data_IF_689309403598
#
_entry.id   IF_689309403598
#
_cell.length_a   1.000
_cell.length_b   1.000
_cell.length_c   1.000
_cell.angle_alpha   90.00
_cell.angle_beta   90.00
_cell.angle_gamma   90.00
#
_symmetry.space_group_name_H-M   'P 1'
#
loop_
_entity.id
_entity.type
_entity.pdbx_description
1 polymer ?
#
# COMPACT_ATOMS: atom_id res chain seq x y z
N UNK A 1 2.16 -19.31 19.00
CA UNK A 1 3.28 -19.01 19.75
C UNK A 1 4.56 -18.27 19.64
N UNK A 2 5.35 -17.24 19.95
CA UNK A 2 6.60 -16.95 19.41
C UNK A 2 7.21 -17.87 19.95
N UNK A 3 7.93 -18.52 18.80
CA UNK A 3 9.18 -19.57 18.71
C UNK A 3 10.12 -18.44 18.85
N UNK A 4 11.12 -18.25 20.00
CA UNK A 4 12.13 -17.82 20.42
C UNK A 4 13.18 -17.34 19.57
N UNK A 5 13.25 -18.57 18.01
CA UNK A 5 14.44 -18.51 17.34
C UNK A 5 13.93 -17.75 15.83
N UNK A 6 12.99 -17.10 16.04
CA UNK A 6 12.46 -16.26 15.13
C UNK A 6 11.75 -17.02 13.62
N UNK A 7 11.46 -16.58 12.89
CA UNK A 7 10.85 -17.52 11.28
C UNK A 7 11.65 -17.73 10.27
N UNK A 8 12.51 -18.64 9.82
CA UNK A 8 12.71 -18.75 8.74
C UNK A 8 12.81 -19.68 7.85
N UNK A 9 12.29 -19.71 6.36
CA UNK A 9 11.96 -20.49 5.52
C UNK A 9 13.47 -20.68 4.79
N UNK A 10 13.09 -22.10 3.98
CA UNK A 10 14.17 -22.91 3.00
C UNK A 10 13.76 -22.46 1.79
N UNK A 11 13.85 -21.93 0.66
CA UNK A 11 13.50 -21.55 -0.40
C UNK A 11 14.37 -22.62 -1.39
N UNK A 12 13.47 -23.66 -1.73
CA UNK A 12 13.66 -24.71 -2.78
C UNK A 12 14.06 -23.57 -3.72
N UNK A 13 15.01 -24.13 -4.73
CA UNK A 13 15.77 -23.69 -5.70
C UNK A 13 14.98 -24.84 -6.87
N UNK A 14 14.35 -25.71 -6.82
CA UNK A 14 13.46 -26.18 -7.65
C UNK A 14 12.98 -25.10 -8.57
N UNK A 15 12.77 -25.54 -10.08
CA UNK A 15 11.90 -24.90 -11.23
C UNK A 15 10.57 -24.70 -10.50
N UNK A 16 9.90 -23.55 -10.46
CA UNK A 16 8.77 -23.33 -9.67
C UNK A 16 7.85 -23.07 -11.27
N UNK A 17 6.63 -23.88 -10.86
CA UNK A 17 5.67 -23.57 -12.10
C UNK A 17 4.46 -22.61 -11.54
N UNK A 18 4.29 -21.77 -12.07
CA UNK A 18 4.06 -20.48 -11.89
C UNK A 18 2.13 -20.65 -12.63
N UNK A 19 2.16 -22.00 -13.56
CA UNK A 19 1.04 -22.28 -13.79
C UNK A 19 0.20 -23.53 -12.97
N UNK A 20 0.73 -24.06 -12.41
CA UNK A 20 0.24 -24.81 -11.44
C UNK A 20 -1.17 -24.89 -10.94
N UNK A 21 -2.44 -25.39 -11.37
CA UNK A 21 -3.03 -26.10 -10.59
C UNK A 21 -3.70 -26.93 -10.10
N UNK A 22 -4.03 -27.31 -8.75
CA UNK A 22 -3.97 -26.23 -7.97
C UNK A 22 -2.58 -25.79 -7.40
N UNK A 23 -2.44 -24.47 -7.24
CA UNK A 23 -1.32 -23.47 -6.74
C UNK A 23 -0.76 -24.07 -5.80
N UNK A 24 0.38 -24.79 -5.52
CA UNK A 24 0.88 -25.24 -3.98
C UNK A 24 0.87 -24.19 -3.01
N UNK A 25 1.29 -24.35 -1.52
CA UNK A 25 1.23 -23.37 -0.57
C UNK A 25 3.08 -23.47 -0.77
N UNK A 26 3.14 -22.00 -0.68
CA UNK A 26 4.33 -21.21 -0.37
C UNK A 26 4.24 -20.25 0.91
N UNK A 27 5.55 -20.79 1.71
CA UNK A 27 5.90 -20.02 2.97
C UNK A 27 6.82 -18.69 3.22
N UNK A 28 6.42 -17.68 3.73
CA UNK A 28 7.15 -16.52 4.00
C UNK A 28 6.85 -16.06 5.14
N UNK A 29 7.75 -15.50 5.65
CA UNK A 29 8.30 -14.74 6.96
C UNK A 29 8.11 -13.10 7.43
N UNK A 30 6.96 -13.18 8.21
CA UNK A 30 7.00 -11.70 8.68
C UNK A 30 7.41 -11.43 9.76
N UNK A 31 8.67 -11.10 10.11
CA UNK A 31 9.51 -10.96 11.31
C UNK A 31 8.97 -12.46 11.92
N UNK A 32 8.63 -12.39 13.30
CA UNK A 32 8.51 -13.86 14.32
C UNK A 32 7.34 -15.11 13.35
N UNK A 33 6.37 -14.23 12.19
CA UNK A 33 5.47 -15.00 11.94
C UNK A 33 5.45 -15.80 10.50
N UNK A 34 5.66 -17.26 10.51
CA UNK A 34 5.22 -17.65 9.07
C UNK A 34 3.85 -17.66 8.46
N UNK A 35 3.61 -17.10 7.50
CA UNK A 35 2.56 -17.50 6.62
C UNK A 35 2.94 -18.38 5.43
N UNK A 36 1.48 -18.97 5.44
CA UNK A 36 1.27 -20.03 4.64
C UNK A 36 0.24 -19.63 4.04
N UNK A 37 1.05 -19.62 2.49
CA UNK A 37 -0.63 -18.91 1.29
C UNK A 37 -0.30 -20.11 0.05
N UNK A 38 -1.40 -20.03 -1.08
CA UNK A 38 -0.90 -20.59 -2.33
C UNK A 38 -0.29 -19.59 -3.24
N UNK A 39 0.57 -20.10 -3.82
CA UNK A 39 1.45 -19.44 -4.57
C UNK A 39 1.01 -18.18 -5.19
N UNK A 40 -0.32 -18.41 -6.41
CA UNK A 40 -0.82 -17.58 -6.73
C UNK A 40 -1.01 -16.05 -5.94
N UNK A 41 -1.08 -16.08 -4.38
CA UNK A 41 -0.98 -14.58 -4.16
C UNK A 41 -0.08 -13.78 -3.65
N UNK A 42 1.02 -14.54 -4.10
CA UNK A 42 2.50 -13.90 -4.22
C UNK A 42 2.40 -12.77 -5.46
N UNK A 43 3.09 -11.80 -6.00
CA UNK A 43 2.75 -11.44 -6.37
C UNK A 43 3.98 -11.38 -7.79
N UNK A 44 4.61 -12.45 -8.08
CA UNK A 44 5.67 -13.37 -8.93
C UNK A 44 5.16 -14.35 -9.19
N UNK A 45 3.80 -14.57 -8.46
CA UNK A 45 3.31 -16.23 -8.73
C UNK A 45 4.43 -17.18 -9.00
N UNK A 46 5.35 -17.31 -7.49
CA UNK A 46 6.40 -17.67 -7.48
C UNK A 46 7.01 -18.15 -5.90
N UNK A 47 6.08 -17.24 -5.14
CA UNK A 47 6.66 -17.41 -3.53
C UNK A 47 7.90 -16.18 -3.37
N UNK A 48 8.05 -15.90 -2.07
CA UNK A 48 9.49 -15.08 -1.79
C UNK A 48 10.19 -15.19 -2.43
N UNK A 49 11.28 -14.01 -2.93
CA UNK A 49 12.41 -13.84 -3.40
C UNK A 49 13.72 -14.74 -2.92
N UNK A 50 14.64 -14.67 -3.46
CA UNK A 50 15.76 -15.37 -2.66
C UNK A 50 16.25 -15.10 -1.23
N UNK A 51 16.04 -13.56 -0.78
CA UNK A 51 16.03 -13.21 0.13
C UNK A 51 15.13 -12.72 1.15
N UNK A 52 14.34 -13.41 1.13
CA UNK A 52 12.86 -13.84 1.94
C UNK A 52 11.42 -12.22 1.45
N UNK A 53 11.81 -11.04 0.92
CA UNK A 53 11.55 -10.53 0.32
C UNK A 53 10.53 -10.70 -0.42
N UNK A 54 8.96 -10.02 -0.17
CA UNK A 54 8.10 -10.71 -0.40
C UNK A 54 6.64 -9.77 -0.95
N UNK A 55 5.59 -9.51 -1.71
CA UNK A 55 4.56 -8.74 -1.80
C UNK A 55 3.10 -9.39 -2.33
N UNK A 56 2.16 -9.69 -1.67
CA UNK A 56 0.91 -10.38 -2.23
C UNK A 56 0.61 -9.59 -3.05
N UNK A 57 -0.63 -9.99 -4.21
CA UNK A 57 -1.08 -9.35 -5.48
C UNK A 57 -2.88 -9.80 -5.61
N UNK A 58 -3.48 -8.86 -5.08
CA UNK A 58 -4.76 -9.22 -5.59
C UNK A 58 -5.56 -8.28 -6.45
N UNK A 59 -6.82 -8.98 -7.55
CA UNK A 59 -7.42 -8.43 -8.81
C UNK A 59 -8.63 -7.64 -7.94
N UNK A 60 -8.17 -6.30 -8.10
CA UNK A 60 -9.67 -5.05 -7.77
C UNK A 60 -10.75 -5.79 -8.93
N UNK A 61 -12.31 -5.47 -8.85
CA UNK A 61 -12.65 -5.24 -7.26
C UNK A 61 -12.82 -6.69 -6.28
N UNK A 62 -12.44 -7.84 -7.00
CA UNK A 62 -12.86 -8.81 -6.06
C UNK A 62 -12.17 -9.26 -4.74
N UNK A 63 -10.77 -8.46 -4.99
CA UNK A 63 -9.35 -9.27 -3.95
C UNK A 63 -9.23 -9.97 -3.63
N UNK A 64 -9.62 -10.97 -4.44
CA UNK A 64 -8.94 -12.63 -4.65
C UNK A 64 -7.61 -12.52 -5.67
N UNK A 65 -6.82 -13.77 -5.36
CA UNK A 65 -5.55 -13.68 -6.28
C UNK A 65 -5.62 -14.28 -7.67
N UNK A 66 -4.85 -13.52 -8.50
CA UNK A 66 -4.86 -13.58 -9.71
C UNK A 66 -5.15 -15.39 -10.03
N UNK A 67 -5.34 -15.64 -10.97
CA UNK A 67 -4.65 -17.05 -11.89
C UNK A 67 -3.99 -17.64 -12.03
N UNK A 68 -3.74 -18.73 -11.51
CA UNK A 68 -2.25 -19.09 -12.07
C UNK A 68 -1.17 -18.34 -13.24
N UNK A 69 -0.44 -17.78 -13.30
CA UNK A 69 0.37 -17.55 -14.53
C UNK A 69 -0.14 -16.15 -14.96
N UNK A 70 -1.12 -15.73 -14.65
CA UNK A 70 -1.88 -14.29 -14.82
C UNK A 70 -0.85 -12.98 -15.33
N UNK A 71 -0.12 -13.09 -13.84
CA UNK A 71 0.93 -12.38 -13.70
C UNK A 71 1.91 -12.34 -14.29
N UNK A 72 2.72 -13.70 -15.02
CA UNK A 72 4.15 -14.21 -15.57
C UNK A 72 4.35 -13.12 -16.47
N UNK A 73 3.59 -12.70 -17.45
CA UNK A 73 3.93 -11.30 -18.05
C UNK A 73 2.82 -9.93 -17.63
N UNK A 74 3.31 -9.41 -17.05
CA UNK A 74 2.30 -8.02 -16.34
C UNK A 74 2.34 -7.43 -16.60
N UNK A 75 0.64 -7.13 -17.39
CA UNK A 75 0.32 -6.21 -18.41
C UNK A 75 -0.01 -5.27 -18.04
N UNK A 76 0.27 -3.91 -18.72
CA UNK A 76 -0.38 -2.61 -17.94
C UNK A 76 -1.50 -2.82 -17.27
N UNK A 77 -2.90 -3.53 -18.22
CA UNK A 77 -3.75 -3.78 -17.50
C UNK A 77 -3.77 -4.74 -16.02
N UNK A 78 -3.19 -5.72 -16.19
CA UNK A 78 -3.23 -6.33 -15.02
C UNK A 78 -2.77 -5.88 -14.14
N UNK A 79 -1.48 -4.39 -14.44
CA UNK A 79 -0.93 -3.97 -13.18
C UNK A 79 -1.96 -2.81 -13.03
N UNK A 80 -2.61 -2.30 -13.52
CA UNK A 80 -3.71 -1.16 -12.95
C UNK A 80 -5.03 -2.04 -12.14
N UNK A 81 -5.06 -2.91 -12.39
CA UNK A 81 -6.24 -3.65 -11.21
C UNK A 81 -5.30 -4.35 -10.53
N UNK A 82 -3.91 -4.27 -9.79
CA UNK A 82 -3.50 -4.87 -8.94
C UNK A 82 -3.40 -4.21 -7.70
N UNK A 83 -4.16 -4.89 -6.50
CA UNK A 83 -4.15 -4.17 -5.31
C UNK A 83 -2.58 -5.11 -4.73
N UNK A 84 -1.99 -4.31 -4.44
CA UNK A 84 -0.38 -4.91 -3.88
C UNK A 84 -0.51 -4.88 -2.15
N UNK A 85 -0.10 -5.85 -2.01
CA UNK A 85 0.19 -5.95 -0.31
C UNK A 85 1.37 -6.30 0.14
N UNK A 86 2.09 -5.38 1.16
CA UNK A 86 3.49 -5.79 1.74
C UNK A 86 3.02 -5.28 3.45
N UNK A 87 4.00 -6.41 3.95
CA UNK A 87 3.59 -6.41 5.36
C UNK A 87 5.10 -6.10 5.92
N UNK A 88 4.92 -5.34 6.90
CA UNK A 88 6.39 -4.83 7.93
C UNK A 88 6.13 -5.24 9.53
N UNK A 89 6.89 -6.20 10.58
CA UNK A 89 7.30 -6.36 11.53
C UNK A 89 8.35 -5.12 12.02
N UNK A 90 7.39 -4.53 13.21
CA UNK A 90 8.31 -3.66 13.75
C UNK A 90 9.03 -4.10 15.14
N UNK A 91 10.05 -3.97 14.64
CA UNK A 91 10.61 -4.89 16.28
C UNK A 91 10.77 -4.03 17.28
N UNK A 92 11.01 -3.87 18.77
CA UNK A 92 10.95 -3.07 20.05
C UNK A 92 9.71 -2.22 19.95
N UNK A 93 8.50 -2.87 20.08
CA UNK A 93 7.48 -1.71 20.24
C UNK A 93 7.56 -0.36 19.62
N UNK A 94 8.05 -0.14 19.03
CA UNK A 94 8.18 1.40 17.49
C UNK A 94 6.72 1.16 16.91
N UNK A 95 5.90 0.70 16.52
CA UNK A 95 4.82 0.36 16.09
C UNK A 95 4.30 1.62 15.53
N UNK A 96 3.91 2.12 16.87
CA UNK A 96 3.08 3.35 16.42
C UNK A 96 3.84 4.85 16.37
N UNK A 97 5.33 4.50 16.96
CA UNK A 97 6.36 5.91 16.40
C UNK A 97 6.54 5.47 14.30
N UNK A 98 6.35 4.46 14.24
CA UNK A 98 6.91 4.21 12.68
C UNK A 98 5.72 4.46 11.93
N UNK A 99 4.46 4.67 12.38
CA UNK A 99 3.13 4.58 11.81
C UNK A 99 3.10 6.48 11.90
N UNK A 100 3.64 7.15 12.94
CA UNK A 100 3.84 8.45 13.47
C UNK A 100 4.22 8.95 12.67
N UNK A 101 5.66 8.79 11.86
CA UNK A 101 6.54 9.34 11.70
C UNK A 101 6.57 9.41 9.80
N UNK A 102 4.97 8.44 9.40
CA UNK A 102 4.08 8.58 7.91
C UNK A 102 3.39 9.98 7.34
N UNK A 103 3.29 10.73 8.48
CA UNK A 103 2.31 11.92 8.57
C UNK A 103 2.51 12.91 9.85
N UNK A 104 4.16 12.63 9.63
CA UNK A 104 4.89 13.68 10.97
C UNK A 104 6.18 13.06 10.90
N UNK A 105 6.94 13.43 9.68
CA UNK A 105 8.36 13.27 9.55
C UNK A 105 10.03 13.89 9.98
N UNK A 106 11.09 13.28 10.62
CA UNK A 106 11.60 13.61 11.57
C UNK A 106 13.13 13.88 10.65
N UNK A 107 12.85 13.93 9.61
CA UNK A 107 13.72 14.20 8.76
C UNK A 107 13.82 15.34 7.15
N UNK A 108 14.82 16.17 7.29
CA UNK A 108 14.89 17.48 6.34
C UNK A 108 14.56 17.07 5.58
N UNK A 109 13.17 17.73 4.49
CA UNK A 109 12.88 19.24 5.42
C UNK A 109 11.95 19.22 5.64
N UNK A 110 12.00 19.09 7.35
CA UNK A 110 10.94 18.65 8.45
C UNK A 110 10.08 19.97 8.42
N UNK A 111 9.90 21.26 7.84
CA UNK A 111 9.14 22.09 8.06
C UNK A 111 7.99 22.24 6.45
N UNK A 112 8.65 21.63 5.72
CA UNK A 112 8.02 21.46 4.37
C UNK A 112 6.59 21.06 4.08
N UNK A 113 5.61 21.74 3.99
CA UNK A 113 4.03 21.64 3.98
C UNK A 113 3.79 20.04 3.91
N UNK A 114 4.04 19.81 2.39
CA UNK A 114 3.41 18.64 1.97
C UNK A 114 3.76 17.35 3.18
N UNK A 115 4.70 16.99 3.96
CA UNK A 115 4.74 16.45 5.02
C UNK A 115 4.34 16.61 6.00
N UNK A 116 3.74 17.95 6.11
CA UNK A 116 2.82 17.57 7.82
C UNK A 116 1.78 17.53 7.66
N UNK A 117 0.68 16.96 8.70
CA UNK A 117 -0.50 16.90 8.29
C UNK A 117 -1.27 18.15 8.86
N UNK A 118 -0.80 18.82 9.91
CA UNK A 118 -0.97 20.26 10.37
C UNK A 118 -1.10 21.12 8.67
N UNK A 119 -0.39 21.49 8.10
CA UNK A 119 -0.13 22.32 7.04
C UNK A 119 -1.42 22.11 5.54
N UNK A 120 -1.87 20.85 5.86
CA UNK A 120 -2.96 20.45 5.10
C UNK A 120 -4.49 21.47 4.85
N UNK A 121 -5.30 21.32 4.30
CA UNK A 121 -6.20 21.54 4.24
C UNK A 121 -7.32 20.40 4.85
N UNK A 122 -7.80 20.49 6.35
CA UNK A 122 -9.06 19.88 6.45
C UNK A 122 -10.56 19.76 5.90
N UNK A 123 -10.74 18.62 5.11
CA UNK A 123 -12.24 18.50 4.38
C UNK A 123 -12.93 17.64 5.54
N UNK A 124 -14.59 17.94 4.74
CA UNK A 124 -15.64 17.14 4.91
C UNK A 124 -15.25 15.44 5.27
N UNK A 125 -15.78 14.68 5.84
CA UNK A 125 -15.69 13.24 5.82
C UNK A 125 -16.00 12.64 4.45
N UNK A 126 -14.60 11.64 3.88
CA UNK A 126 -15.42 11.03 2.58
C UNK A 126 -15.13 9.36 2.95
N UNK A 127 -16.50 9.06 2.84
CA UNK A 127 -16.27 7.34 3.31
C UNK A 127 -16.14 7.21 4.52
N UNK A 128 -16.21 7.90 5.49
CA UNK A 128 -16.08 7.80 6.61
C UNK A 128 -14.41 8.09 7.37
N UNK A 129 -13.59 8.77 6.66
CA UNK A 129 -12.37 9.02 6.88
C UNK A 129 -12.36 10.75 6.95
N UNK A 130 -11.41 11.14 7.94
CA UNK A 130 -10.79 12.83 7.60
C UNK A 130 -9.94 12.95 6.18
N UNK A 131 -10.20 13.63 5.44
CA UNK A 131 -9.36 13.81 4.46
C UNK A 131 -8.47 15.28 5.05
N UNK A 132 -7.35 15.07 4.37
CA UNK A 132 -6.59 16.44 4.43
C UNK A 132 -6.19 16.56 2.91
N UNK A 133 -6.03 17.94 2.77
CA UNK A 133 -5.79 17.86 1.25
C UNK A 133 -4.75 18.52 1.01
N UNK A 134 -3.80 18.22 0.06
CA UNK A 134 -2.42 19.23 -0.21
C UNK A 134 -2.93 20.37 -0.56
N UNK A 135 -2.04 21.66 0.11
CA UNK A 135 -2.29 23.13 0.22
C UNK A 135 -0.79 23.43 -0.95
N UNK A 136 -1.16 22.72 -2.61
CA UNK A 136 -0.19 23.77 -3.07
C UNK A 136 0.08 24.89 -3.19
N UNK A 137 -0.48 26.14 -2.69
CA UNK A 137 0.07 27.26 -2.33
C UNK A 137 1.00 27.34 -1.51
N UNK A 138 0.59 26.79 -0.27
CA UNK A 138 1.96 27.00 0.58
C UNK A 138 3.22 25.49 0.49
N UNK A 139 2.54 24.92 -0.65
CA UNK A 139 3.77 24.35 -0.83
C UNK A 139 4.80 24.75 -2.08
N UNK A 140 4.24 25.73 -3.09
CA UNK A 140 5.15 26.51 -3.99
C UNK A 140 5.87 28.02 -3.16
N UNK A 141 4.41 28.57 -2.11
CA UNK A 141 5.26 29.34 -1.46
C UNK A 141 6.60 28.91 -0.45
N UNK A 142 6.27 28.28 -0.18
CA UNK A 142 7.87 27.50 0.83
C UNK A 142 8.83 27.31 -0.13
N UNK A 143 8.71 26.59 -1.23
CA UNK A 143 9.79 26.18 -1.89
C UNK A 143 10.41 26.96 -2.90
N UNK A 144 9.74 28.31 -3.14
CA UNK A 144 9.85 29.36 -4.09
C UNK A 144 10.81 29.88 -2.79
N UNK A 145 10.69 30.19 -1.83
CA UNK A 145 11.28 30.86 -0.70
C UNK A 145 12.65 30.25 -0.45
N UNK A 146 13.02 29.13 -0.21
CA UNK A 146 13.97 28.55 -0.57
C UNK A 146 14.64 28.24 -1.81
N UNK A 147 14.57 28.70 -2.72
CA UNK A 147 14.77 28.97 -3.78
C UNK A 147 15.08 27.78 -5.52
N UNK A 148 13.89 27.04 -5.11
CA UNK A 148 13.64 26.27 -6.08
C UNK A 148 12.66 27.24 -7.67
N UNK A 149 13.13 26.78 -8.54
CA UNK A 149 12.98 27.57 -9.72
C UNK A 149 10.78 27.06 -9.70
N UNK A 150 10.31 27.59 -10.23
CA UNK A 150 8.61 26.96 -10.44
C UNK A 150 8.39 26.32 -11.48
N UNK A 151 9.38 25.69 -12.09
CA UNK A 151 9.79 24.22 -13.24
C UNK A 151 9.86 23.30 -12.48
N UNK A 152 10.48 23.13 -11.51
CA UNK A 152 10.50 21.95 -10.12
C UNK A 152 9.40 21.22 -9.99
N UNK A 153 9.70 19.82 -10.24
CA UNK A 153 8.81 19.02 -10.29
C UNK A 153 7.95 18.96 -9.01
N UNK A 154 8.58 19.17 -7.58
CA UNK A 154 7.83 19.76 -6.57
C UNK A 154 6.64 20.63 -6.45
N UNK A 155 6.67 21.71 -7.59
CA UNK A 155 6.01 22.52 -7.51
C UNK A 155 4.38 22.69 -8.78
N UNK A 156 4.41 20.81 -8.95
CA UNK A 156 3.28 20.10 -10.09
C UNK A 156 2.95 19.65 -9.00
N UNK A 157 0.97 19.30 -9.14
CA UNK A 157 0.44 18.94 -8.01
C UNK A 157 0.47 17.50 -8.30
N UNK A 158 1.30 16.92 -9.37
CA UNK A 158 1.18 15.17 -9.22
C UNK A 158 2.13 14.76 -8.34
N UNK A 159 3.59 15.13 -7.70
CA UNK A 159 4.19 15.11 -7.28
C UNK A 159 3.64 15.21 -5.87
N UNK A 160 2.59 15.13 -5.00
CA UNK A 160 2.06 15.34 -4.14
C UNK A 160 0.67 14.38 -3.87
N UNK A 161 0.19 14.14 -2.44
CA UNK A 161 -0.70 13.67 -2.38
C UNK A 161 -1.80 14.31 -1.21
N UNK A 162 -2.77 14.23 -1.30
CA UNK A 162 -4.18 13.97 -0.46
C UNK A 162 -4.05 12.74 0.00
N UNK A 163 -4.46 13.42 1.75
CA UNK A 163 -4.37 12.06 2.86
C UNK A 163 -5.49 12.05 3.27
N UNK A 164 -6.04 11.02 3.76
CA UNK A 164 -7.26 10.55 4.37
C UNK A 164 -6.90 9.80 5.52
N UNK A 165 -7.25 9.90 6.78
CA UNK A 165 -7.11 9.26 7.86
C UNK A 165 -8.19 8.48 8.92
N UNK A 166 -8.07 7.26 10.10
CA UNK A 166 -8.52 7.16 10.89
C UNK A 166 -8.21 7.38 11.75
N UNK A 167 -8.78 7.39 12.90
CA UNK A 167 -8.42 7.34 14.30
C UNK A 167 -8.88 6.33 15.13
N UNK A 168 -7.76 5.52 16.20
CA UNK A 168 -8.50 4.44 16.77
C UNK A 168 -9.14 5.19 18.50
N UNK A 169 -9.42 4.17 19.21
CA UNK A 169 -10.54 4.82 20.40
C UNK A 169 -9.75 5.70 21.04
N UNK A 170 -8.56 5.72 21.18
CA UNK A 170 -7.56 6.86 21.69
C UNK A 170 -7.09 7.87 21.10
N UNK A 171 -7.75 7.60 19.89
CA UNK A 171 -7.27 9.38 18.80
C UNK A 171 -6.04 9.12 18.23
N UNK A 172 -5.60 8.11 18.19
CA UNK A 172 -3.91 7.80 17.43
C UNK A 172 -4.32 7.29 15.68
N UNK A 173 -3.77 8.04 14.99
CA UNK A 173 -4.19 7.64 13.59
C UNK A 173 -3.58 6.67 13.27
N UNK A 174 -4.22 5.49 13.06
CA UNK A 174 -4.41 3.76 12.85
C UNK A 174 -4.10 3.58 11.34
N UNK A 175 -4.36 4.74 10.23
CA UNK A 175 -4.43 4.60 9.78
C UNK A 175 -4.55 6.18 8.74
N UNK A 176 -2.86 5.86 7.51
CA UNK A 176 -3.35 6.89 6.34
C UNK A 176 -3.17 6.59 5.02
N UNK A 177 -3.81 6.64 4.38
CA UNK A 177 -4.12 6.70 2.98
C UNK A 177 -3.71 8.04 2.00
N UNK A 178 -2.65 7.62 1.49
CA UNK A 178 -1.95 8.65 0.64
C UNK A 178 -2.70 8.53 -0.83
N UNK A 179 -3.77 9.75 -1.51
CA UNK A 179 -4.06 9.54 -3.16
C UNK A 179 -3.62 10.65 -3.83
N UNK A 180 -3.36 10.10 -4.61
CA UNK A 180 -3.22 11.25 -5.81
C UNK A 180 -4.52 12.32 -5.90
N UNK A 181 -3.87 13.63 -5.98
CA UNK A 181 -4.69 14.69 -5.35
C UNK A 181 -6.02 14.80 -6.56
N UNK A 182 -7.03 15.19 -5.62
CA UNK A 182 -8.34 15.30 -6.34
C UNK A 182 -8.37 16.43 -7.34
N UNK A 183 -7.30 17.27 -7.55
CA UNK A 183 -7.34 18.25 -8.72
C UNK A 183 -6.61 17.10 -9.75
N UNK A 184 -6.40 15.88 -9.70
CA UNK A 184 -5.87 15.16 -11.12
C UNK A 184 -7.50 14.57 -11.05
N UNK A 185 -8.11 14.67 -11.99
CA UNK A 185 -9.47 14.23 -12.05
C UNK A 185 -9.46 13.46 -12.97
N UNK A 186 -8.03 12.80 -13.96
CA UNK A 186 -8.13 11.53 -14.87
C UNK A 186 -7.75 10.57 -13.99
N UNK A 187 -8.59 9.18 -14.15
CA UNK A 187 -7.56 8.18 -13.41
C UNK A 187 -6.93 7.54 -13.61
N UNK A 188 -6.64 7.51 -15.37
CA UNK A 188 -5.74 6.68 -15.87
C UNK A 188 -5.97 5.38 -15.91
N UNK A 189 -7.60 4.83 -15.55
CA UNK A 189 -8.15 3.87 -15.77
C UNK A 189 -9.76 4.07 -16.14
N UNK A 190 -10.14 2.64 -16.64
CA UNK A 190 -11.61 2.89 -17.64
C UNK A 190 -11.64 1.06 -17.32
N UNK A 191 -13.18 0.75 -17.36
CA UNK A 191 -13.78 -0.37 -17.71
C UNK A 191 -14.03 -1.32 -18.95
N UNK A 192 -13.50 -2.48 -19.02
CA UNK A 192 -13.60 -3.44 -20.75
C UNK A 192 -13.73 -4.32 -20.21
N UNK A 193 -15.11 -5.30 -20.54
CA UNK A 193 -15.66 -6.09 -19.75
C UNK A 193 -16.19 -6.72 -18.96
N UNK A 194 -15.80 -5.64 -18.41
CA UNK A 194 -16.04 -6.09 -16.42
C UNK A 194 -14.60 -5.90 -15.46
N UNK A 195 -13.29 -5.86 -16.49
CA UNK A 195 -12.20 -5.60 -15.93
C UNK A 195 -11.94 -4.27 -16.29
N UNK A 196 -11.00 -3.81 -14.72
CA UNK A 196 -10.20 -2.53 -14.48
C UNK A 196 -8.79 -3.15 -16.01
N UNK A 197 -8.97 -1.59 -16.75
CA UNK A 197 -7.79 -1.60 -17.62
C UNK A 197 -7.44 -0.21 -17.70
N UNK A 198 -6.02 0.00 -18.02
CA UNK A 198 -4.86 0.87 -18.55
C UNK A 198 -5.72 1.78 -19.74
N UNK A 199 -6.50 3.15 -19.52
CA UNK A 199 -6.90 4.39 -20.48
C UNK A 199 -5.22 4.82 -20.98
N UNK A 200 -5.21 4.83 -22.19
CA UNK A 200 -4.22 5.38 -23.17
C UNK A 200 -3.78 6.68 -23.01
N UNK A 201 -4.03 7.04 -21.71
CA UNK A 201 -3.30 8.35 -21.26
C UNK A 201 -2.19 8.59 -20.36
N UNK A 202 -1.59 9.72 -20.40
CA UNK A 202 -0.69 9.18 -19.56
C UNK A 202 -1.08 9.22 -17.93
N UNK A 203 -0.46 8.56 -16.87
CA UNK A 203 -0.42 8.55 -15.54
C UNK A 203 -1.48 7.92 -15.44
N UNK A 204 -1.79 7.47 -13.98
CA UNK A 204 -2.69 6.55 -12.61
C UNK A 204 -2.81 7.32 -11.99
N UNK A 205 -4.19 7.44 -11.29
CA UNK A 205 -4.25 7.89 -10.19
C UNK A 205 -4.59 6.57 -9.04
N UNK A 206 -3.57 6.62 -8.49
CA UNK A 206 -3.22 5.52 -7.31
C UNK A 206 -3.45 5.85 -5.76
N UNK A 207 -3.60 5.05 -4.61
CA UNK A 207 -3.65 5.56 -3.28
C UNK A 207 -2.65 4.21 -2.59
N UNK A 208 -1.92 4.93 -1.25
CA UNK A 208 -1.19 3.89 -0.67
C UNK A 208 -1.73 4.05 1.28
N UNK A 209 -1.88 3.24 1.13
CA UNK A 209 -2.70 2.48 2.45
C UNK A 209 -2.11 2.33 3.66
N UNK A 210 -1.52 2.66 4.25
CA UNK A 210 -0.49 2.47 6.06
C UNK A 210 -1.70 2.08 7.07
N UNK A 211 -1.78 1.06 7.15
CA UNK A 211 -2.10 0.51 8.74
C UNK A 211 -1.68 -0.18 9.68
N UNK A 212 -2.02 -0.30 10.79
CA UNK A 212 -1.14 -1.39 11.87
C UNK A 212 -2.08 -2.50 12.09
N UNK A 213 -1.42 -3.74 12.46
CA UNK A 213 -2.05 -5.10 13.07
C UNK A 213 -1.23 -5.12 14.77
N UNK A 214 -1.91 -4.30 15.01
CA UNK A 214 -1.56 -3.91 16.29
C UNK A 214 -1.04 -5.34 17.21
N UNK A 215 -2.07 -6.38 17.42
CA UNK A 215 -1.62 -7.68 17.99
C UNK A 215 -0.38 -8.27 17.40
N UNK A 216 0.15 -7.97 16.09
CA UNK A 216 0.99 -8.83 15.82
C UNK A 216 2.33 -7.50 15.74
N UNK A 217 2.23 -6.49 15.88
CA UNK A 217 3.43 -5.45 15.71
C UNK A 217 3.85 -5.27 14.31
N UNK A 218 2.66 -5.16 13.46
CA UNK A 218 2.99 -5.22 11.68
C UNK A 218 2.36 -3.78 10.99
N UNK A 219 3.33 -3.09 10.05
CA UNK A 219 2.52 -2.43 9.61
C UNK A 219 2.28 -2.43 8.28
N UNK A 220 1.27 -2.37 7.40
CA UNK A 220 0.84 -3.05 6.31
C UNK A 220 0.93 -1.76 5.29
N UNK A 221 1.35 -2.25 3.88
CA UNK A 221 1.48 -0.80 2.60
C UNK A 221 0.04 -1.73 1.88
N UNK A 222 -0.91 -1.00 1.36
CA UNK A 222 -1.38 -1.87 0.18
C UNK A 222 -1.55 -0.45 -0.45
N UNK A 223 -1.17 -1.24 -1.96
CA UNK A 223 -1.25 0.08 -2.91
C UNK A 223 -2.44 -0.30 -3.87
N UNK A 224 -3.02 0.30 -4.64
CA UNK A 224 -4.36 0.26 -5.33
C UNK A 224 -4.65 1.29 -6.25
N UNK A 225 -5.24 0.97 -7.42
CA UNK A 225 -6.13 2.29 -8.14
C UNK A 225 -6.96 3.24 -7.31
N UNK A 226 -6.78 4.45 -7.31
CA UNK A 226 -7.62 5.72 -6.36
C UNK A 226 -9.21 5.15 -6.30
N UNK A 227 -9.73 4.38 -7.75
CA UNK A 227 -11.34 3.75 -7.35
C UNK A 227 -11.48 3.07 -6.14
N UNK A 228 -10.16 2.37 -5.72
CA UNK A 228 -10.55 1.39 -4.47
C UNK A 228 -10.49 2.18 -3.02
N UNK A 229 -10.47 3.46 -3.35
CA UNK A 229 -10.43 4.40 -1.76
C UNK A 229 -12.43 4.19 -1.77
N UNK A 230 -13.10 4.09 -2.40
CA UNK A 230 -14.59 3.87 -1.97
C UNK A 230 -14.31 2.50 -1.16
N UNK A 231 -13.72 1.72 -1.42
CA UNK A 231 -13.80 0.39 -0.71
C UNK A 231 -12.54 0.05 0.05
N UNK A 232 -11.82 1.12 0.75
CA UNK A 232 -10.81 1.25 1.69
C UNK A 232 -10.92 0.20 2.98
N UNK A 233 -11.65 0.59 3.45
CA UNK A 233 -12.09 -0.62 4.99
C UNK A 233 -12.38 -2.13 4.31
N UNK A 234 -13.15 -2.63 3.25
CA UNK A 234 -12.62 -3.99 2.90
C UNK A 234 -11.47 -4.41 2.33
N UNK A 235 -10.53 -3.86 1.88
CA UNK A 235 -8.98 -3.39 0.79
C UNK A 235 -8.14 -3.38 2.54
N UNK A 236 -8.60 -3.34 3.68
CA UNK A 236 -8.06 -3.23 5.07
C UNK A 236 -8.35 -4.17 5.57
N UNK A 237 -9.36 -5.03 5.69
CA UNK A 237 -10.14 -6.12 6.15
C UNK A 237 -9.12 -7.67 5.47
N UNK A 238 -9.57 -7.60 4.49
CA UNK A 238 -8.62 -8.80 3.68
C UNK A 238 -7.29 -8.47 3.41
N UNK A 239 -6.46 -7.44 3.69
CA UNK A 239 -5.30 -7.72 3.73
C UNK A 239 -5.23 -8.15 5.20
N UNK A 240 -5.43 -7.50 6.26
CA UNK A 240 -5.64 -8.17 7.93
C UNK A 240 -5.77 -9.67 7.60
N UNK A 241 -7.27 -9.84 7.56
CA UNK A 241 -7.61 -11.19 7.27
C UNK A 241 -6.19 -12.49 6.68
N UNK A 242 -5.47 -11.78 5.18
CA UNK A 242 -4.92 -13.05 4.53
C UNK A 242 -3.38 -12.91 5.54
N UNK A 243 -2.85 -12.15 6.85
CA UNK A 243 -2.07 -12.91 6.94
C UNK A 243 -2.66 -13.36 8.46
N UNK A 244 -3.82 -13.15 9.14
CA UNK A 244 -3.86 -13.06 10.53
C UNK A 244 -4.74 -14.89 10.58
N UNK A 245 -5.45 -15.47 9.19
CA UNK A 245 -5.93 -16.45 9.26
C UNK A 245 -5.14 -17.61 8.49
N UNK A 246 -3.89 -17.12 8.01
CA UNK A 246 -2.46 -17.54 7.26
C UNK A 246 -1.11 -17.85 8.17
N UNK A 247 -1.47 -17.22 9.67
CA UNK A 247 -0.56 -17.35 10.11
C UNK A 247 -0.34 -18.89 11.13
N UNK A 248 1.09 -19.57 10.26
CA UNK A 248 1.15 -20.88 11.38
C UNK A 248 1.58 -21.00 13.00
N UNK A 249 0.79 -21.58 13.46
CA UNK A 249 0.68 -21.34 15.26
C UNK A 249 1.93 -22.01 15.86
#
# INVERSE_FOLDING_TARGET
>A
MTNEQGCSITIDNQPVNAYQEPSPIEQACIGPYLLELPQNYFSTQMGPQHDGSFSLALEYPSLEPFKPGERMNLSVDVAARTVRVNYSHIRNGRLWEVMRNRYTPWIEPVDAPQKSLDARIRGELVHGLEPYYIDMDKVRAYYRENGLPETASVMEPTFHHDWFVSRDVSGRIDQLIECTPRQITESGVEYRDGKMVKKRVTGFAGCKQHFVIEELDVIVLVEYPREGLTNWERIRQRARALLIDNIKE
#
